data_IF_332287129788
#
_entry.id   IF_332287129788
#
_cell.length_a   1.000
_cell.length_b   1.000
_cell.length_c   1.000
_cell.angle_alpha   90.00
_cell.angle_beta   90.00
_cell.angle_gamma   90.00
#
_symmetry.space_group_name_H-M   'P 1'
#
loop_
_entity.id
_entity.type
_entity.pdbx_description
1 polymer ?
#
# COMPACT_ATOMS: atom_id res chain seq x y z
N UNK A 1 -38.19 -99.56 -88.74
CA UNK A 1 -38.79 -99.10 -88.54
C UNK A 1 -38.90 -97.32 -87.92
N UNK A 2 -39.96 -96.70 -88.72
CA UNK A 2 -40.16 -95.45 -88.82
C UNK A 2 -39.21 -94.19 -88.76
N UNK A 3 -39.46 -93.35 -89.33
CA UNK A 3 -39.45 -91.70 -89.74
C UNK A 3 -39.78 -90.93 -88.58
N UNK A 4 -39.04 -89.68 -88.48
CA UNK A 4 -39.29 -88.41 -88.82
C UNK A 4 -38.75 -87.56 -88.59
N UNK A 5 -37.98 -86.33 -89.35
CA UNK A 5 -38.29 -85.51 -90.28
C UNK A 5 -37.73 -84.21 -89.71
N UNK A 6 -37.03 -83.46 -90.39
CA UNK A 6 -36.79 -81.91 -90.15
C UNK A 6 -37.93 -80.76 -90.56
N UNK A 7 -37.93 -79.70 -90.41
CA UNK A 7 -36.94 -78.65 -91.15
C UNK A 7 -37.04 -77.11 -90.66
N UNK A 8 -35.75 -76.66 -91.00
CA UNK A 8 -36.16 -75.00 -91.89
C UNK A 8 -36.12 -73.64 -91.42
N UNK A 9 -35.11 -72.96 -90.99
CA UNK A 9 -34.97 -71.54 -91.27
C UNK A 9 -36.04 -71.12 -92.05
N UNK A 10 -36.58 -69.42 -91.43
CA UNK A 10 -36.68 -68.00 -92.37
C UNK A 10 -35.99 -67.16 -92.17
N UNK A 11 -35.58 -65.93 -92.82
CA UNK A 11 -34.88 -64.61 -93.10
C UNK A 11 -36.42 -63.71 -92.87
N UNK A 12 -36.31 -62.56 -92.40
CA UNK A 12 -37.49 -61.49 -92.82
C UNK A 12 -36.51 -60.07 -93.12
N UNK A 13 -36.84 -59.20 -93.56
CA UNK A 13 -36.17 -57.88 -93.44
C UNK A 13 -37.24 -56.62 -93.68
N UNK A 14 -36.77 -55.71 -93.81
CA UNK A 14 -37.83 -54.58 -93.40
C UNK A 14 -38.35 -54.08 -92.46
N UNK A 15 -37.91 -52.40 -91.88
CA UNK A 15 -38.77 -50.88 -92.77
C UNK A 15 -38.14 -50.32 -91.82
N UNK A 16 -37.39 -49.33 -92.27
CA UNK A 16 -36.80 -47.89 -92.26
C UNK A 16 -38.18 -46.59 -91.85
N UNK A 17 -37.89 -46.26 -90.75
CA UNK A 17 -39.00 -45.26 -90.70
C UNK A 17 -38.04 -43.49 -90.49
N UNK A 18 -38.33 -42.90 -91.26
CA UNK A 18 -38.00 -41.21 -91.46
C UNK A 18 -38.84 -40.62 -90.93
N UNK A 19 -38.94 -39.93 -89.83
CA UNK A 19 -39.62 -38.95 -89.17
C UNK A 19 -39.11 -37.21 -89.07
N UNK A 20 -39.07 -36.62 -90.48
CA UNK A 20 -38.72 -34.82 -90.09
C UNK A 20 -39.48 -34.00 -89.57
N UNK A 21 -39.59 -33.53 -88.20
CA UNK A 21 -40.67 -32.50 -87.95
C UNK A 21 -39.80 -31.98 -87.19
N UNK A 22 -39.32 -30.27 -87.24
CA UNK A 22 -39.88 -28.77 -87.27
C UNK A 22 -39.33 -28.59 -85.56
N UNK A 23 -38.15 -27.88 -85.67
CA UNK A 23 -38.03 -26.57 -85.05
C UNK A 23 -38.66 -26.46 -83.46
N UNK A 24 -37.75 -27.02 -82.35
CA UNK A 24 -38.11 -26.25 -80.90
C UNK A 24 -37.02 -25.88 -80.78
N UNK A 25 -36.95 -24.83 -80.58
CA UNK A 25 -35.70 -23.90 -79.83
C UNK A 25 -35.97 -24.34 -78.59
N UNK A 26 -35.32 -25.33 -78.01
CA UNK A 26 -35.25 -25.41 -77.08
C UNK A 26 -34.20 -24.81 -76.08
N UNK A 27 -34.55 -23.38 -75.41
CA UNK A 27 -34.05 -22.88 -74.68
C UNK A 27 -33.52 -23.36 -73.13
N UNK A 28 -32.19 -24.04 -73.82
CA UNK A 28 -31.37 -24.89 -72.55
C UNK A 28 -30.92 -23.58 -71.96
N UNK A 29 -31.26 -23.75 -70.56
CA UNK A 29 -30.60 -23.38 -69.21
C UNK A 29 -29.39 -23.56 -69.19
N UNK A 30 -28.27 -22.59 -68.87
CA UNK A 30 -27.00 -22.40 -68.86
C UNK A 30 -26.16 -23.70 -68.47
N UNK A 31 -27.09 -24.08 -66.95
CA UNK A 31 -26.69 -26.02 -67.05
C UNK A 31 -27.16 -26.85 -67.21
N UNK A 32 -27.89 -27.16 -68.62
CA UNK A 32 -27.96 -27.97 -69.72
C UNK A 32 -27.13 -28.09 -70.92
N UNK A 33 -26.64 -26.68 -71.13
CA UNK A 33 -25.08 -26.52 -72.44
C UNK A 33 -23.88 -26.89 -71.89
N UNK A 34 -23.64 -26.39 -70.54
CA UNK A 34 -22.35 -26.83 -69.77
C UNK A 34 -22.35 -28.49 -69.98
N UNK A 35 -23.42 -29.16 -69.69
CA UNK A 35 -23.17 -30.84 -69.52
C UNK A 35 -23.23 -30.99 -70.82
N UNK A 36 -23.37 -30.67 -72.08
CA UNK A 36 -23.22 -31.37 -73.46
C UNK A 36 -21.88 -30.15 -73.64
N UNK A 37 -21.48 -29.47 -72.94
CA UNK A 37 -19.85 -29.53 -74.29
C UNK A 37 -19.00 -30.09 -72.93
N UNK A 38 -18.90 -30.66 -71.86
CA UNK A 38 -18.45 -31.65 -71.66
C UNK A 38 -17.99 -33.00 -72.21
N UNK A 39 -18.80 -33.68 -72.99
CA UNK A 39 -18.99 -34.62 -73.70
C UNK A 39 -18.58 -34.50 -75.24
N UNK A 40 -18.66 -33.29 -75.42
CA UNK A 40 -17.92 -33.06 -76.70
C UNK A 40 -18.91 -33.04 -78.38
N UNK A 41 -20.14 -32.88 -77.77
CA UNK A 41 -21.18 -33.15 -78.83
C UNK A 41 -21.56 -31.89 -79.39
N UNK A 42 -20.34 -30.78 -79.63
CA UNK A 42 -20.90 -29.44 -80.33
C UNK A 42 -19.65 -29.20 -81.30
N UNK A 43 -19.78 -29.30 -82.74
CA UNK A 43 -18.70 -29.21 -83.94
C UNK A 43 -19.55 -27.84 -84.08
N UNK A 44 -18.78 -26.98 -83.76
CA UNK A 44 -18.42 -25.07 -84.48
C UNK A 44 -19.78 -24.20 -83.48
N UNK A 45 -18.71 -23.37 -82.17
CA UNK A 45 -18.69 -22.23 -82.33
C UNK A 45 -19.69 -21.67 -80.91
N UNK A 46 -19.61 -22.64 -80.36
CA UNK A 46 -20.66 -21.96 -78.77
C UNK A 46 -19.85 -22.61 -77.07
N UNK A 47 -19.65 -23.62 -77.36
CA UNK A 47 -18.64 -23.98 -75.68
C UNK A 47 -17.36 -22.75 -75.30
N UNK A 48 -17.79 -22.49 -74.41
CA UNK A 48 -16.64 -21.90 -73.41
C UNK A 48 -15.58 -22.96 -72.85
N UNK A 49 -14.16 -22.44 -72.89
CA UNK A 49 -13.09 -22.78 -72.33
C UNK A 49 -13.59 -23.42 -70.80
N UNK A 50 -13.42 -24.69 -70.41
CA UNK A 50 -13.15 -25.56 -69.01
C UNK A 50 -12.37 -24.57 -68.26
N UNK A 51 -12.57 -23.85 -67.10
CA UNK A 51 -11.38 -23.70 -66.07
C UNK A 51 -11.34 -24.75 -64.84
N UNK A 52 -10.36 -24.38 -64.36
CA UNK A 52 -10.33 -25.54 -63.06
C UNK A 52 -9.49 -24.81 -61.88
N UNK A 53 -9.94 -24.39 -60.17
CA UNK A 53 -9.35 -23.85 -59.62
C UNK A 53 -8.43 -25.08 -59.14
N UNK A 54 -7.19 -23.80 -58.59
CA UNK A 54 -6.23 -25.15 -57.50
C UNK A 54 -6.49 -24.36 -56.44
N UNK A 55 -6.55 -24.53 -55.26
CA UNK A 55 -6.97 -24.13 -54.36
C UNK A 55 -5.86 -25.03 -52.68
N UNK A 56 -4.52 -24.40 -53.41
CA UNK A 56 -3.75 -25.31 -52.32
C UNK A 56 -4.26 -25.60 -50.49
N UNK A 57 -3.94 -26.49 -49.95
CA UNK A 57 -3.98 -26.96 -48.48
C UNK A 57 -3.88 -25.72 -47.40
N UNK A 58 -4.99 -24.94 -46.53
CA UNK A 58 -4.59 -24.36 -45.65
C UNK A 58 -3.92 -25.09 -44.35
N UNK A 59 -2.74 -24.36 -43.67
CA UNK A 59 -2.30 -24.91 -42.33
C UNK A 59 -3.05 -24.47 -41.01
N UNK A 60 -3.48 -25.22 -40.14
CA UNK A 60 -3.73 -24.76 -39.01
C UNK A 60 -3.29 -24.07 -38.50
N UNK A 61 -3.56 -22.75 -37.72
CA UNK A 61 -3.36 -21.75 -37.64
C UNK A 61 -4.39 -21.13 -36.21
N UNK A 62 -3.39 -20.58 -35.43
CA UNK A 62 -4.28 -20.19 -33.72
C UNK A 62 -5.09 -19.07 -34.07
N UNK A 63 -6.09 -18.76 -33.41
CA UNK A 63 -7.28 -17.52 -33.62
C UNK A 63 -5.98 -16.37 -33.48
N UNK A 64 -5.09 -16.01 -32.63
CA UNK A 64 -4.07 -14.72 -32.40
C UNK A 64 -3.07 -14.75 -33.53
N UNK A 65 -3.02 -15.67 -34.65
CA UNK A 65 -1.67 -16.27 -35.91
C UNK A 65 -2.94 -15.73 -37.10
N UNK A 66 -3.86 -15.51 -37.22
CA UNK A 66 -4.65 -14.62 -38.42
C UNK A 66 -4.56 -13.42 -38.59
N UNK A 67 -4.86 -12.81 -40.00
CA UNK A 67 -5.35 -13.58 -40.82
C UNK A 67 -4.68 -14.56 -41.58
N UNK A 68 -5.63 -15.82 -42.11
CA UNK A 68 -5.11 -16.41 -43.21
C UNK A 68 -5.45 -16.47 -44.71
N UNK A 69 -3.99 -15.86 -45.48
CA UNK A 69 -3.98 -15.74 -46.64
C UNK A 69 -4.60 -17.06 -47.69
N UNK A 70 -5.79 -16.58 -48.63
CA UNK A 70 -6.01 -17.70 -49.60
C UNK A 70 -5.25 -17.46 -50.91
N UNK A 71 -5.31 -18.19 -51.41
CA UNK A 71 -4.64 -18.54 -52.56
C UNK A 71 -4.54 -19.09 -53.63
N UNK A 72 -5.76 -19.08 -53.91
CA UNK A 72 -6.02 -20.04 -55.01
C UNK A 72 -5.72 -19.27 -56.59
N UNK A 73 -5.74 -20.02 -57.55
CA UNK A 73 -5.58 -19.62 -58.65
C UNK A 73 -6.20 -20.40 -59.92
N UNK A 74 -6.79 -19.82 -60.81
CA UNK A 74 -7.38 -20.28 -61.76
C UNK A 74 -6.34 -20.76 -63.50
N UNK A 75 -6.89 -22.10 -63.94
CA UNK A 75 -6.11 -22.86 -64.60
C UNK A 75 -6.98 -23.11 -65.93
N UNK A 76 -6.31 -23.61 -67.12
CA UNK A 76 -7.47 -24.05 -68.04
C UNK A 76 -6.40 -25.40 -68.44
N UNK A 77 -6.60 -26.28 -68.63
CA UNK A 77 -6.10 -27.72 -69.26
C UNK A 77 -5.50 -27.00 -70.38
N UNK A 78 -4.19 -27.91 -70.67
CA UNK A 78 -3.49 -27.55 -71.90
C UNK A 78 -4.61 -28.16 -73.21
N UNK A 79 -5.13 -26.80 -74.05
CA UNK A 79 -5.94 -27.28 -74.81
C UNK A 79 -5.19 -26.54 -76.25
N UNK A 80 -4.95 -27.52 -77.28
CA UNK A 80 -4.42 -27.01 -78.58
C UNK A 80 -5.23 -26.63 -79.51
N UNK A 81 -5.76 -25.14 -79.34
CA UNK A 81 -6.46 -24.10 -80.56
C UNK A 81 -5.23 -23.80 -81.33
N UNK A 82 -5.63 -23.69 -82.53
CA UNK A 82 -5.02 -23.44 -83.67
C UNK A 82 -4.98 -21.48 -83.36
N UNK A 83 -6.08 -20.76 -82.55
CA UNK A 83 -5.78 -19.38 -81.76
C UNK A 83 -5.02 -19.30 -80.39
N UNK A 84 -4.19 -18.11 -80.91
CA UNK A 84 -3.58 -17.37 -78.88
C UNK A 84 -4.63 -17.02 -78.05
N UNK A 85 -4.96 -17.99 -77.50
CA UNK A 85 -6.30 -17.13 -75.69
C UNK A 85 -5.64 -17.05 -75.13
N UNK A 86 -5.97 -15.52 -74.39
CA UNK A 86 -5.44 -15.54 -73.52
C UNK A 86 -5.27 -15.70 -71.87
N UNK A 87 -4.91 -15.67 -71.30
CA UNK A 87 -5.25 -16.56 -69.83
C UNK A 87 -6.42 -16.08 -69.02
N UNK A 88 -7.42 -16.82 -68.21
CA UNK A 88 -8.26 -16.74 -67.81
C UNK A 88 -8.20 -15.23 -66.62
N UNK A 89 -8.87 -14.42 -66.58
CA UNK A 89 -8.81 -13.52 -65.35
C UNK A 89 -8.43 -14.46 -64.13
N UNK A 90 -7.53 -13.70 -63.35
CA UNK A 90 -7.63 -14.49 -61.83
C UNK A 90 -8.72 -14.16 -60.67
N UNK A 91 -9.80 -14.56 -61.13
CA UNK A 91 -11.24 -14.17 -60.25
C UNK A 91 -11.81 -14.81 -59.71
N UNK A 92 -11.16 -15.18 -58.07
CA UNK A 92 -11.55 -16.50 -57.48
C UNK A 92 -12.17 -15.12 -56.04
N UNK A 93 -13.77 -15.80 -55.84
CA UNK A 93 -14.16 -15.03 -54.80
C UNK A 93 -14.88 -16.49 -53.69
N UNK A 94 -14.05 -16.40 -52.38
CA UNK A 94 -14.06 -16.80 -51.72
C UNK A 94 -15.51 -16.84 -50.45
N UNK A 95 -15.78 -18.19 -50.26
CA UNK A 95 -17.31 -17.36 -48.90
C UNK A 95 -16.68 -18.67 -48.14
N UNK A 96 -16.84 -18.22 -46.51
CA UNK A 96 -16.54 -19.21 -45.34
C UNK A 96 -17.82 -19.95 -45.58
N UNK A 97 -17.75 -21.34 -45.52
CA UNK A 97 -19.26 -22.56 -44.75
C UNK A 97 -19.27 -22.33 -43.36
N UNK A 98 -18.53 -21.55 -42.65
CA UNK A 98 -18.85 -21.82 -40.86
C UNK A 98 -18.20 -20.67 -39.99
N UNK A 99 -18.70 -19.25 -40.88
CA UNK A 99 -19.05 -17.84 -40.29
C UNK A 99 -18.54 -17.87 -39.04
N UNK A 100 -19.47 -18.77 -38.14
CA UNK A 100 -18.63 -19.08 -36.62
C UNK A 100 -17.38 -19.12 -36.23
N UNK A 101 -16.61 -19.90 -37.02
CA UNK A 101 -15.29 -20.14 -36.93
C UNK A 101 -14.13 -18.95 -37.57
N UNK A 102 -14.49 -18.93 -38.70
CA UNK A 102 -13.65 -17.81 -39.38
C UNK A 102 -14.66 -16.77 -40.86
N UNK A 103 -14.47 -15.43 -40.59
CA UNK A 103 -15.35 -14.71 -41.81
C UNK A 103 -14.10 -14.58 -43.10
N UNK A 104 -15.13 -14.00 -44.35
CA UNK A 104 -13.91 -13.67 -45.32
C UNK A 104 -14.18 -12.41 -45.50
N UNK A 105 -12.37 -11.55 -45.85
CA UNK A 105 -12.82 -10.31 -46.04
C UNK A 105 -11.44 -10.33 -47.37
N UNK A 106 -12.22 -10.15 -48.66
CA UNK A 106 -11.50 -10.68 -49.86
C UNK A 106 -10.82 -11.54 -49.98
N UNK A 107 -9.59 -11.71 -50.22
CA UNK A 107 -8.99 -13.02 -49.78
C UNK A 107 -8.36 -13.16 -48.70
N UNK A 108 -8.52 -13.05 -47.96
CA UNK A 108 -8.06 -13.43 -45.87
C UNK A 108 -9.43 -14.16 -45.50
N UNK A 109 -8.84 -15.23 -45.03
CA UNK A 109 -9.89 -15.60 -43.76
C UNK A 109 -9.57 -14.94 -42.12
N UNK A 110 -10.39 -13.95 -41.84
CA UNK A 110 -10.43 -13.74 -40.10
C UNK A 110 -10.72 -14.79 -39.55
N UNK A 111 -9.96 -15.03 -38.78
CA UNK A 111 -10.11 -15.67 -37.37
C UNK A 111 -11.16 -15.34 -36.01
N UNK A 112 -12.20 -15.95 -36.13
CA UNK A 112 -13.22 -15.60 -35.10
C UNK A 112 -13.37 -16.69 -33.78
N UNK A 113 -13.03 -17.85 -33.69
CA UNK A 113 -13.18 -18.22 -32.68
C UNK A 113 -12.77 -19.75 -33.00
N UNK A 114 -12.32 -20.93 -31.75
CA UNK A 114 -11.41 -21.65 -32.33
C UNK A 114 -12.31 -23.01 -33.12
N UNK A 115 -11.83 -24.06 -33.65
CA UNK A 115 -12.75 -24.87 -34.50
C UNK A 115 -12.37 -25.19 -36.00
N UNK A 116 -12.86 -26.02 -36.65
CA UNK A 116 -12.94 -26.33 -38.03
C UNK A 116 -13.12 -24.77 -38.69
N UNK A 117 -12.13 -24.12 -39.90
CA UNK A 117 -12.90 -23.23 -40.53
C UNK A 117 -13.01 -23.77 -42.17
N UNK A 118 -13.67 -23.87 -42.68
CA UNK A 118 -13.79 -24.35 -44.14
C UNK A 118 -14.55 -23.15 -44.80
N UNK A 119 -13.54 -23.22 -45.91
CA UNK A 119 -13.47 -22.10 -46.54
C UNK A 119 -13.74 -23.00 -48.64
N UNK A 120 -14.99 -22.17 -49.31
CA UNK A 120 -15.19 -22.47 -50.72
C UNK A 120 -14.55 -21.11 -51.26
N UNK A 121 -13.66 -22.10 -52.67
CA UNK A 121 -13.52 -20.78 -53.86
C UNK A 121 -14.26 -20.97 -54.70
N UNK A 122 -14.66 -20.09 -55.40
CA UNK A 122 -15.52 -20.04 -56.79
C UNK A 122 -14.96 -19.39 -57.57
N UNK A 123 -15.34 -19.67 -58.70
CA UNK A 123 -14.56 -19.01 -59.69
C UNK A 123 -15.65 -18.91 -61.22
N UNK A 124 -16.40 -17.59 -61.10
CA UNK A 124 -17.44 -17.44 -62.32
C UNK A 124 -17.18 -17.69 -63.25
N UNK A 125 -18.03 -17.64 -63.96
CA UNK A 125 -17.81 -17.59 -65.89
C UNK A 125 -17.44 -16.10 -65.80
N UNK A 126 -16.15 -16.28 -67.04
CA UNK A 126 -15.67 -14.88 -67.31
C UNK A 126 -15.52 -14.95 -68.99
N UNK A 127 -15.71 -14.44 -69.68
CA UNK A 127 -15.74 -14.07 -71.03
C UNK A 127 -15.80 -15.07 -72.00
N UNK A 128 -14.89 -16.09 -71.82
CA UNK A 128 -14.56 -17.35 -73.04
C UNK A 128 -14.69 -18.49 -72.06
N UNK A 129 -14.62 -18.40 -70.57
CA UNK A 129 -14.32 -19.33 -69.88
C UNK A 129 -15.86 -19.58 -69.08
N UNK A 130 -15.96 -20.62 -69.00
CA UNK A 130 -16.96 -21.30 -68.27
C UNK A 130 -16.90 -21.69 -66.64
N UNK A 131 -17.88 -21.06 -65.68
CA UNK A 131 -17.77 -21.45 -64.44
C UNK A 131 -17.20 -22.53 -64.42
N UNK A 132 -16.01 -22.48 -62.87
CA UNK A 132 -15.13 -23.90 -62.37
C UNK A 132 -16.15 -24.45 -61.45
N UNK A 133 -15.74 -25.76 -61.06
CA UNK A 133 -16.19 -26.59 -60.00
C UNK A 133 -15.50 -26.09 -59.06
N UNK A 134 -16.69 -25.75 -57.76
CA UNK A 134 -16.09 -24.87 -56.61
C UNK A 134 -14.98 -26.16 -55.94
N UNK A 135 -14.28 -25.25 -55.55
CA UNK A 135 -12.70 -26.18 -54.22
C UNK A 135 -13.16 -25.24 -52.95
N UNK A 136 -12.88 -26.33 -52.35
CA UNK A 136 -13.54 -26.46 -50.54
C UNK A 136 -12.27 -26.92 -50.23
N UNK A 137 -11.38 -26.02 -49.18
CA UNK A 137 -10.47 -26.29 -48.28
C UNK A 137 -10.55 -26.00 -46.63
N UNK A 138 -10.43 -26.72 -45.96
CA UNK A 138 -10.37 -27.21 -44.22
C UNK A 138 -9.41 -27.04 -43.91
N UNK A 139 -9.13 -26.15 -42.65
CA UNK A 139 -7.91 -25.78 -41.39
C UNK A 139 -8.60 -25.71 -39.77
N UNK A 140 -7.97 -26.20 -39.00
CA UNK A 140 -8.46 -26.12 -37.30
C UNK A 140 -7.88 -24.26 -37.44
N UNK A 141 -8.94 -23.83 -36.55
CA UNK A 141 -8.51 -22.73 -35.82
C UNK A 141 -7.94 -23.40 -34.52
N UNK A 142 -6.89 -22.91 -34.44
CA UNK A 142 -6.26 -23.29 -32.34
C UNK A 142 -6.67 -22.46 -31.63
N UNK A 143 -7.13 -23.00 -30.28
CA UNK A 143 -7.26 -22.12 -29.13
C UNK A 143 -5.90 -21.26 -29.06
N UNK A 144 -6.06 -20.51 -28.07
CA UNK A 144 -4.98 -19.52 -27.07
C UNK A 144 -4.50 -20.88 -26.36
N UNK A 145 -2.97 -21.19 -25.94
CA UNK A 145 -2.41 -21.37 -25.04
C UNK A 145 -2.88 -21.21 -23.81
N UNK A 146 -3.47 -22.30 -23.31
CA UNK A 146 -4.06 -21.95 -22.02
C UNK A 146 -3.13 -21.46 -21.01
N UNK A 147 -3.15 -20.57 -20.54
CA UNK A 147 -2.09 -19.73 -19.27
C UNK A 147 -2.28 -21.16 -17.93
N UNK A 148 -1.53 -21.74 -17.72
CA UNK A 148 -1.30 -22.26 -16.17
C UNK A 148 -1.89 -21.59 -14.98
N UNK A 149 -3.20 -21.76 -14.54
CA UNK A 149 -3.80 -20.88 -13.41
C UNK A 149 -2.22 -21.02 -12.56
N UNK A 150 -1.91 -20.21 -11.97
CA UNK A 150 -1.07 -20.25 -10.37
C UNK A 150 -1.46 -21.51 -9.77
N UNK A 151 -0.69 -22.43 -8.94
CA UNK A 151 -0.93 -23.05 -8.24
C UNK A 151 -1.60 -22.76 -7.05
N UNK A 152 -2.81 -23.54 -7.10
CA UNK A 152 -3.72 -23.15 -5.95
C UNK A 152 -2.98 -23.70 -4.41
N UNK A 153 -1.83 -24.47 -4.13
CA UNK A 153 -1.59 -25.39 -3.09
C UNK A 153 -0.44 -24.42 -2.41
N UNK A 154 -0.38 -23.16 -2.71
CA UNK A 154 0.77 -22.86 -1.72
C UNK A 154 0.45 -22.41 -0.49
N UNK A 155 0.95 -22.65 0.49
CA UNK A 155 0.97 -22.88 2.08
C UNK A 155 0.19 -21.45 2.28
N UNK A 156 -0.69 -20.98 2.95
CA UNK A 156 -1.07 -19.78 3.26
C UNK A 156 -0.58 -19.60 5.05
N UNK A 157 0.65 -18.88 5.10
CA UNK A 157 1.09 -18.54 6.83
C UNK A 157 0.59 -17.47 6.68
N UNK A 158 -0.09 -17.26 8.09
CA UNK A 158 -0.22 -15.65 8.68
C UNK A 158 0.37 -15.95 10.20
N UNK A 159 0.61 -14.63 10.42
CA UNK A 159 2.09 -14.11 11.32
C UNK A 159 0.76 -12.88 12.16
N UNK A 160 0.12 -13.04 13.22
CA UNK A 160 -0.09 -11.91 14.15
C UNK A 160 0.76 -12.11 15.43
N UNK A 161 1.07 -10.20 15.24
CA UNK A 161 1.47 -9.87 16.16
C UNK A 161 0.80 -8.74 17.07
N UNK A 162 1.24 -8.35 18.19
CA UNK A 162 0.72 -7.41 19.41
C UNK A 162 0.89 -5.74 18.20
N UNK A 163 -0.53 -4.97 18.51
CA UNK A 163 -0.49 -3.23 18.60
C UNK A 163 1.21 -2.66 18.48
N UNK A 164 1.62 -3.40 19.86
CA UNK A 164 2.79 -2.54 20.89
C UNK A 164 2.61 -3.27 22.13
N UNK A 165 3.86 -3.17 22.37
CA UNK A 165 4.38 -3.27 23.81
C UNK A 165 5.57 -2.78 24.46
N UNK A 166 5.26 -2.35 26.09
CA UNK A 166 6.28 -2.40 26.51
C UNK A 166 7.60 -3.13 26.65
N UNK A 167 8.77 -2.53 26.83
CA UNK A 167 10.15 -3.39 26.45
C UNK A 167 9.85 -4.22 28.18
N UNK A 168 9.50 -3.57 29.38
CA UNK A 168 8.87 -4.20 30.25
C UNK A 168 7.73 -5.32 30.67
N UNK A 169 7.38 -5.26 29.66
CA UNK A 169 6.60 -6.91 29.58
C UNK A 169 7.34 -8.43 29.41
N UNK A 170 8.50 -8.22 29.27
CA UNK A 170 9.60 -8.62 29.07
C UNK A 170 9.51 -9.91 27.61
N UNK A 171 8.40 -10.15 27.73
CA UNK A 171 7.69 -11.32 26.06
C UNK A 171 6.62 -10.82 25.68
N UNK A 172 6.35 -11.08 24.35
CA UNK A 172 5.34 -11.16 23.52
C UNK A 172 4.34 -12.17 23.19
N UNK A 173 3.39 -11.59 23.06
CA UNK A 173 2.62 -13.03 22.74
C UNK A 173 2.61 -13.10 20.62
N UNK A 174 2.88 -13.88 20.20
CA UNK A 174 2.69 -13.81 18.68
C UNK A 174 2.20 -15.20 18.36
N UNK A 175 1.74 -15.10 17.60
CA UNK A 175 0.94 -16.65 17.15
C UNK A 175 0.83 -16.62 15.28
N UNK A 176 2.11 -17.22 15.16
CA UNK A 176 1.88 -17.93 13.66
C UNK A 176 0.96 -19.38 12.85
N UNK A 177 0.16 -18.92 11.89
CA UNK A 177 -0.74 -20.24 11.80
C UNK A 177 -0.48 -20.44 10.32
N UNK A 178 -0.59 -21.78 9.86
CA UNK A 178 -0.94 -22.08 8.04
C UNK A 178 -2.20 -22.58 8.26
N UNK A 179 -2.29 -22.89 6.55
CA UNK A 179 -3.17 -23.45 5.79
C UNK A 179 -2.54 -25.32 5.70
N UNK A 180 -1.49 -25.37 5.72
CA UNK A 180 -0.57 -26.56 5.39
C UNK A 180 0.15 -27.17 6.99
N UNK A 181 0.04 -28.87 6.92
CA UNK A 181 0.35 -28.95 8.04
C UNK A 181 2.32 -28.57 8.24
N UNK A 182 2.82 -29.13 9.25
CA UNK A 182 4.41 -28.83 9.63
C UNK A 182 4.86 -27.62 10.88
N UNK A 183 5.98 -27.92 11.23
CA UNK A 183 6.43 -26.51 11.86
C UNK A 183 6.50 -25.40 11.09
N UNK A 184 6.26 -24.63 12.22
CA UNK A 184 6.77 -22.57 11.67
C UNK A 184 7.53 -22.41 12.14
N UNK A 185 8.63 -21.75 11.61
CA UNK A 185 9.43 -21.04 12.30
C UNK A 185 9.73 -19.94 12.32
N UNK A 186 9.75 -19.18 13.52
CA UNK A 186 9.67 -18.00 14.18
C UNK A 186 10.95 -17.03 14.13
N UNK A 187 11.06 -15.87 13.16
CA UNK A 187 12.57 -15.42 13.24
C UNK A 187 13.14 -14.27 13.66
N UNK A 188 14.03 -13.69 14.82
CA UNK A 188 13.72 -12.48 14.94
C UNK A 188 14.85 -11.36 13.33
N UNK A 189 14.01 -10.09 13.08
CA UNK A 189 14.71 -9.93 11.97
C UNK A 189 15.46 -8.24 12.51
N UNK A 190 15.22 -8.22 13.86
CA UNK A 190 15.62 -7.21 15.18
C UNK A 190 16.05 -7.53 15.91
N UNK A 191 17.57 -8.23 16.23
CA UNK A 191 17.80 -9.06 16.93
C UNK A 191 18.23 -8.02 18.48
N UNK A 192 18.84 -6.79 18.23
CA UNK A 192 18.70 -6.03 19.02
C UNK A 192 17.36 -5.30 20.11
N UNK A 193 16.16 -5.61 19.41
CA UNK A 193 15.01 -5.06 20.02
C UNK A 193 14.46 -6.32 20.66
N UNK A 194 14.39 -7.65 19.90
CA UNK A 194 13.73 -8.82 20.45
C UNK A 194 13.82 -9.90 19.80
N UNK A 195 14.07 -10.87 20.62
CA UNK A 195 14.71 -12.65 19.85
C UNK A 195 13.41 -13.64 19.96
N UNK A 196 13.94 -14.33 19.25
CA UNK A 196 12.53 -16.06 20.09
C UNK A 196 14.00 -16.95 20.55
N UNK A 197 13.65 -17.37 21.41
CA UNK A 197 13.71 -18.36 21.99
C UNK A 197 13.48 -19.75 21.36
N UNK A 198 14.31 -20.35 21.88
CA UNK A 198 14.00 -22.12 21.46
C UNK A 198 12.65 -22.54 22.06
N UNK A 199 11.78 -22.40 23.14
CA UNK A 199 10.79 -22.94 23.22
C UNK A 199 9.71 -22.13 22.02
N UNK A 200 10.19 -20.83 20.93
CA UNK A 200 9.21 -20.13 20.43
C UNK A 200 8.69 -18.54 20.99
N UNK A 201 9.21 -18.19 22.05
CA UNK A 201 8.52 -17.40 22.67
C UNK A 201 9.46 -16.02 22.21
N UNK A 202 8.57 -15.15 21.85
CA UNK A 202 9.68 -13.58 21.60
C UNK A 202 9.71 -13.24 22.59
N UNK A 203 11.16 -12.82 23.41
CA UNK A 203 11.71 -11.44 24.29
C UNK A 203 11.83 -10.73 23.66
N UNK A 204 11.74 -9.68 24.54
CA UNK A 204 12.00 -8.08 24.25
C UNK A 204 12.76 -7.70 25.08
N UNK A 205 14.30 -7.44 24.38
CA UNK A 205 15.46 -6.88 24.86
C UNK A 205 15.88 -5.75 24.79
N UNK A 206 15.05 -4.48 23.87
CA UNK A 206 15.39 -3.20 23.42
C UNK A 206 14.44 -2.32 23.12
N UNK A 207 13.92 -1.08 23.06
CA UNK A 207 13.09 -0.27 22.23
C UNK A 207 13.40 -0.65 20.68
N UNK A 208 12.26 -0.23 20.09
CA UNK A 208 12.30 -0.13 18.37
C UNK A 208 11.56 -1.08 17.89
N UNK A 209 11.22 -1.13 16.80
CA UNK A 209 10.49 -1.79 16.35
C UNK A 209 10.91 -3.51 15.98
N UNK A 210 10.52 -4.14 16.76
CA UNK A 210 10.32 -5.72 16.90
C UNK A 210 10.23 -6.37 15.35
N UNK A 211 10.95 -6.73 14.35
CA UNK A 211 10.51 -7.35 13.14
C UNK A 211 10.60 -8.71 13.61
N UNK A 212 10.00 -9.45 12.90
CA UNK A 212 9.83 -10.99 13.01
C UNK A 212 9.48 -11.19 11.54
N UNK A 213 9.86 -12.62 10.97
CA UNK A 213 10.08 -13.42 10.07
C UNK A 213 9.17 -14.91 10.17
N UNK A 214 8.17 -15.38 9.65
CA UNK A 214 7.50 -16.40 9.62
C UNK A 214 7.99 -17.07 8.57
N UNK A 215 8.77 -18.74 8.79
CA UNK A 215 8.49 -19.75 7.79
C UNK A 215 8.02 -20.85 7.51
N UNK A 216 7.53 -21.42 6.29
CA UNK A 216 7.35 -23.32 6.28
C UNK A 216 7.60 -23.10 5.01
N UNK A 217 8.29 -24.41 5.03
CA UNK A 217 8.63 -25.29 3.64
C UNK A 217 7.26 -25.10 2.81
N UNK A 218 6.86 -24.87 1.65
CA UNK A 218 5.96 -24.94 0.83
C UNK A 218 4.95 -23.56 1.17
N UNK A 219 5.14 -22.16 2.17
CA UNK A 219 4.73 -21.11 2.27
C UNK A 219 6.02 -20.20 1.88
N UNK A 220 4.99 -19.33 1.10
CA UNK A 220 5.61 -17.66 1.37
C UNK A 220 5.88 -17.10 2.58
N UNK A 221 7.04 -16.48 2.88
CA UNK A 221 7.53 -16.16 4.16
C UNK A 221 6.72 -14.95 4.83
N UNK A 222 6.37 -14.95 5.52
CA UNK A 222 5.57 -13.45 6.16
C UNK A 222 5.93 -13.21 7.01
N UNK A 223 6.31 -11.86 7.03
CA UNK A 223 6.75 -10.72 7.91
C UNK A 223 6.07 -10.07 8.53
N UNK A 224 6.24 -10.18 10.03
CA UNK A 224 5.43 -8.80 10.83
C UNK A 224 6.02 -7.91 11.84
N UNK A 225 5.58 -7.09 12.39
CA UNK A 225 5.96 -5.71 13.03
C UNK A 225 5.64 -5.22 14.08
N UNK A 226 6.10 -4.84 15.18
CA UNK A 226 5.22 -4.22 16.43
C UNK A 226 6.50 -3.39 17.03
N UNK A 227 5.58 -1.78 17.50
CA UNK A 227 6.68 -1.41 18.32
C UNK A 227 6.89 -1.66 19.70
N UNK A 228 8.00 -2.29 20.06
CA UNK A 228 8.36 -1.88 21.13
C UNK A 228 8.49 -0.79 22.08
N UNK A 229 7.87 -0.16 23.00
CA UNK A 229 8.15 0.78 23.63
C UNK A 229 9.18 0.95 24.90
N UNK A 230 10.20 1.44 24.71
CA UNK A 230 10.96 1.44 25.79
C UNK A 230 10.52 2.22 26.94
N UNK A 231 11.01 2.29 28.19
CA UNK A 231 11.06 3.54 28.93
C UNK A 231 11.83 5.09 28.30
N UNK A 232 11.58 5.91 28.45
CA UNK A 232 12.14 7.19 27.81
C UNK A 232 13.42 6.89 28.92
N UNK A 233 14.17 7.59 27.24
CA UNK A 233 15.47 7.45 27.90
C UNK A 233 15.95 8.32 28.96
N UNK A 234 15.99 8.36 29.76
CA UNK A 234 16.76 9.41 30.79
C UNK A 234 18.10 10.13 30.59
N UNK A 235 18.29 11.58 30.84
CA UNK A 235 19.51 12.05 30.54
C UNK A 235 20.48 11.71 31.62
N UNK A 236 21.52 11.63 30.79
CA UNK A 236 22.42 11.46 32.09
C UNK A 236 23.24 12.25 33.27
N UNK A 237 22.60 13.55 32.14
CA UNK A 237 22.82 15.38 32.97
C UNK A 237 21.62 16.24 32.49
N UNK A 238 20.78 16.62 33.49
CA UNK A 238 20.13 17.33 33.49
C UNK A 238 20.06 18.59 34.74
N UNK A 239 18.70 19.69 34.16
CA UNK A 239 19.10 20.61 35.44
C UNK A 239 17.97 20.60 36.59
N UNK A 240 18.23 21.04 37.46
CA UNK A 240 17.25 21.49 38.44
C UNK A 240 16.76 22.25 38.17
N UNK A 241 15.04 21.72 38.93
CA UNK A 241 13.65 21.92 38.09
C UNK A 241 12.97 21.39 36.39
N UNK A 242 14.03 20.08 35.61
CA UNK A 242 13.80 19.65 34.79
C UNK A 242 12.49 18.59 35.57
N UNK A 243 11.68 18.14 34.84
CA UNK A 243 10.54 17.38 35.26
C UNK A 243 11.16 16.02 33.99
N UNK A 244 11.58 14.75 35.01
CA UNK A 244 11.66 13.69 33.62
C UNK A 244 10.54 12.57 33.25
N UNK A 245 10.41 12.48 32.06
CA UNK A 245 9.73 11.41 31.65
C UNK A 245 10.22 10.15 32.18
N UNK A 246 9.84 9.31 33.42
CA UNK A 246 10.61 8.10 33.35
C UNK A 246 9.73 6.48 33.14
N UNK A 247 8.38 7.09 32.69
CA UNK A 247 7.58 5.61 32.38
C UNK A 247 7.01 6.18 30.71
N UNK A 248 7.03 4.91 30.10
CA UNK A 248 6.26 4.86 28.29
C UNK A 248 4.98 4.63 28.96
N UNK A 249 4.32 4.65 27.16
CA UNK A 249 3.29 3.95 27.14
C UNK A 249 3.05 2.62 27.51
N UNK A 250 1.95 2.27 28.27
CA UNK A 250 1.71 1.10 28.97
C UNK A 250 2.23 0.61 30.11
N UNK A 251 2.91 1.82 30.81
CA UNK A 251 3.66 1.36 32.20
C UNK A 251 3.27 2.17 33.04
N UNK A 252 2.08 2.10 33.33
CA UNK A 252 1.51 3.35 33.88
C UNK A 252 0.99 2.29 35.41
N UNK A 253 1.20 1.57 35.84
CA UNK A 253 1.36 0.36 36.84
C UNK A 253 2.41 0.08 37.70
N UNK A 254 3.54 1.14 37.17
CA UNK A 254 5.06 0.95 37.95
C UNK A 254 5.24 1.66 38.55
N UNK A 255 5.92 1.57 39.47
CA UNK A 255 6.05 2.17 40.73
C UNK A 255 7.77 2.93 40.50
N UNK A 256 7.49 4.36 40.35
CA UNK A 256 9.19 5.19 39.99
C UNK A 256 9.65 5.29 41.69
N UNK A 257 10.62 5.12 42.00
CA UNK A 257 11.31 5.81 43.51
C UNK A 257 12.80 6.58 42.95
N UNK A 258 12.67 7.56 43.63
CA UNK A 258 14.11 8.65 43.07
C UNK A 258 14.44 8.83 44.81
N UNK A 259 15.72 8.89 44.40
CA UNK A 259 16.64 9.02 45.73
C UNK A 259 17.89 9.20 45.70
N UNK A 260 18.19 10.57 46.06
CA UNK A 260 17.91 10.69 47.30
C UNK A 260 16.93 12.06 47.23
N UNK A 261 15.46 12.17 48.60
CA UNK A 261 14.40 12.94 48.16
C UNK A 261 15.13 14.57 48.58
N UNK A 262 16.30 14.49 48.74
CA UNK A 262 16.90 16.01 48.34
C UNK A 262 17.16 16.69 47.07
N UNK A 263 17.51 15.52 46.35
CA UNK A 263 18.17 15.89 45.12
C UNK A 263 17.35 15.85 43.82
N UNK A 264 15.80 14.65 43.96
CA UNK A 264 14.77 14.33 43.36
C UNK A 264 13.60 13.85 43.96
N UNK A 265 12.60 13.62 43.40
CA UNK A 265 11.50 13.09 44.05
C UNK A 265 10.53 12.54 42.67
N UNK A 266 9.99 11.28 42.79
CA UNK A 266 8.68 10.48 41.93
C UNK A 266 7.10 11.34 42.40
N UNK A 267 7.24 11.72 41.04
CA UNK A 267 5.34 11.61 41.30
C UNK A 267 4.80 11.36 39.89
N UNK A 268 3.82 10.48 40.13
CA UNK A 268 2.87 10.08 38.85
C UNK A 268 3.78 9.33 37.56
N UNK A 269 4.71 8.92 37.94
CA UNK A 269 5.55 7.95 37.10
C UNK A 269 6.16 8.92 36.49
N UNK A 270 6.63 10.26 36.81
CA UNK A 270 7.75 11.39 36.71
C UNK A 270 8.73 10.81 37.61
N UNK A 271 9.79 12.07 37.38
CA UNK A 271 10.68 12.69 38.65
C UNK A 271 10.94 13.52 37.99
N UNK A 272 10.70 14.81 39.05
CA UNK A 272 11.03 15.69 39.66
C UNK A 272 12.34 16.26 39.85
N UNK A 273 13.59 16.79 39.11
CA UNK A 273 14.96 16.90 39.74
C UNK A 273 14.38 18.96 40.47
N UNK A 274 15.41 18.82 41.69
CA UNK A 274 15.17 19.54 43.02
C UNK A 274 16.45 20.12 43.33
N UNK A 275 17.51 19.66 42.82
CA UNK A 275 18.70 20.23 43.50
C UNK A 275 19.92 19.50 43.34
N UNK A 276 21.09 20.12 42.94
CA UNK A 276 22.85 19.74 42.43
C UNK A 276 22.89 18.31 43.28
N UNK A 277 23.25 17.30 42.12
CA UNK A 277 23.94 15.82 42.92
C UNK A 277 23.30 14.89 41.82
N UNK A 278 23.60 13.50 42.42
CA UNK A 278 23.14 12.68 41.74
C UNK A 278 21.52 12.04 41.82
N UNK A 279 20.71 11.95 41.41
CA UNK A 279 18.93 11.32 41.28
C UNK A 279 19.72 10.34 40.95
N UNK A 280 19.25 9.05 41.64
CA UNK A 280 18.96 7.78 41.48
C UNK A 280 17.66 7.04 41.31
N UNK A 281 17.18 6.50 40.07
CA UNK A 281 15.56 6.28 39.61
C UNK A 281 15.57 4.70 39.70
N UNK A 282 14.53 4.20 40.31
CA UNK A 282 14.39 2.41 40.27
C UNK A 282 12.73 3.02 39.47
N UNK A 283 12.70 1.64 38.89
CA UNK A 283 11.54 1.55 38.38
C UNK A 283 11.07 0.09 38.65
N UNK A 284 10.12 -0.32 39.45
CA UNK A 284 9.52 -1.00 40.20
C UNK A 284 8.82 -2.14 39.55
N UNK A 285 8.48 -3.15 39.51
CA UNK A 285 7.41 -3.40 39.38
C UNK A 285 7.00 -4.54 40.60
N UNK A 286 6.06 -4.28 41.39
CA UNK A 286 5.38 -4.95 42.72
C UNK A 286 6.93 -4.96 43.54
N UNK A 287 7.68 -5.65 43.69
CA UNK A 287 8.55 -5.75 44.72
C UNK A 287 10.18 -5.22 43.82
N UNK A 288 10.26 -5.98 42.83
CA UNK A 288 11.26 -5.99 41.84
C UNK A 288 11.68 -4.78 41.37
N UNK A 289 12.83 -4.80 41.01
CA UNK A 289 13.48 -3.93 40.23
C UNK A 289 13.72 -3.88 38.83
N UNK A 290 13.28 -3.20 37.94
CA UNK A 290 13.07 -3.53 36.44
C UNK A 290 14.06 -2.61 35.57
N UNK A 291 14.19 -1.08 36.39
CA UNK A 291 15.10 -0.59 35.69
C UNK A 291 15.84 0.62 36.45
N UNK A 292 17.04 0.32 36.31
CA UNK A 292 17.47 1.98 37.54
C UNK A 292 18.37 2.57 36.40
N UNK A 293 18.64 3.98 36.99
CA UNK A 293 19.00 4.94 36.32
C UNK A 293 19.64 5.66 37.18
N UNK A 294 20.63 6.80 36.22
CA UNK A 294 21.18 7.85 37.73
C UNK A 294 21.54 9.53 36.96
N UNK A 295 21.12 10.16 37.45
CA UNK A 295 20.98 11.61 36.58
C UNK A 295 21.79 12.40 37.35
N UNK A 296 22.96 13.25 36.36
CA UNK A 296 23.51 14.62 37.32
C UNK A 296 23.11 15.32 37.33
N UNK A 297 22.20 16.05 38.35
CA UNK A 297 21.56 17.00 38.42
C UNK A 297 22.22 18.07 38.49
N UNK A 298 22.47 19.41 37.74
CA UNK A 298 23.24 20.44 37.43
C UNK A 298 22.32 21.54 37.96
N UNK A 299 22.70 22.46 39.23
CA UNK A 299 22.09 23.58 39.72
C UNK A 299 22.70 24.38 38.48
N UNK A 300 22.16 24.94 37.56
CA UNK A 300 22.21 26.61 36.79
C UNK A 300 23.42 27.35 37.54
N UNK A 301 24.75 27.22 37.15
CA UNK A 301 25.59 28.04 37.82
C UNK A 301 24.42 29.51 38.12
N UNK A 302 24.33 29.34 39.17
CA UNK A 302 24.38 30.93 40.05
C UNK A 302 25.11 32.04 39.23
N UNK A 303 24.62 32.68 38.46
CA UNK A 303 25.14 33.73 37.71
C UNK A 303 26.53 34.49 38.48
N UNK A 304 27.47 34.07 38.34
CA UNK A 304 29.04 34.86 38.35
C UNK A 304 28.41 36.16 38.93
N UNK A 305 28.45 36.66 40.04
CA UNK A 305 28.05 38.54 40.49
C UNK A 305 28.97 38.88 39.50
N UNK A 306 29.06 40.42 39.00
CA UNK A 306 29.10 41.40 39.75
C UNK A 306 28.65 41.38 40.73
N UNK A 307 29.43 41.98 41.89
CA UNK A 307 29.16 42.01 43.29
C UNK A 307 28.28 43.39 43.09
N UNK A 308 26.83 43.16 42.86
CA UNK A 308 26.03 44.26 43.78
C UNK A 308 24.82 43.19 44.43
N UNK A 309 25.44 42.80 45.24
CA UNK A 309 24.52 41.81 46.02
C UNK A 309 23.34 42.80 46.76
N UNK A 310 21.86 42.68 46.60
CA UNK A 310 20.73 43.40 47.05
C UNK A 310 20.72 42.99 48.23
N UNK A 311 20.24 43.17 49.64
CA UNK A 311 20.49 42.87 50.66
C UNK A 311 18.55 42.21 50.79
N UNK A 312 18.67 41.28 51.24
CA UNK A 312 16.71 40.99 51.92
C UNK A 312 16.41 42.24 53.03
N UNK A 313 15.62 42.97 52.73
CA UNK A 313 14.62 43.66 53.77
C UNK A 313 13.32 42.95 54.28
N UNK A 314 12.63 42.60 53.41
CA UNK A 314 11.29 42.11 54.04
C UNK A 314 10.94 40.37 53.15
N UNK A 315 10.04 39.52 53.63
CA UNK A 315 9.58 39.02 53.45
C UNK A 315 8.05 38.88 53.90
N UNK A 316 7.08 39.46 52.72
CA UNK A 316 5.28 39.08 52.73
C UNK A 316 4.93 38.02 52.33
N UNK A 317 4.31 37.42 53.56
CA UNK A 317 3.04 36.46 53.14
C UNK A 317 1.89 36.96 52.40
N UNK A 318 1.14 36.10 51.66
CA UNK A 318 -0.13 35.93 50.90
C UNK A 318 -0.45 34.45 51.56
N UNK A 319 -1.79 35.19 51.55
CA UNK A 319 -3.28 34.53 51.52
C UNK A 319 -2.97 33.07 49.76
N UNK A 320 -4.30 31.77 50.58
CA UNK A 320 -3.80 30.85 48.89
C UNK A 320 -4.76 32.28 47.77
N UNK A 321 -4.30 31.97 46.67
CA UNK A 321 -4.81 32.45 45.32
C UNK A 321 -4.90 33.99 45.77
N UNK A 322 -4.41 34.79 46.54
CA UNK A 322 -4.59 36.31 46.72
C UNK A 322 -3.38 36.98 46.51
N UNK A 323 -3.46 38.28 46.19
CA UNK A 323 -2.18 39.10 46.46
C UNK A 323 -2.49 40.50 47.56
N UNK A 324 -4.09 40.24 48.24
CA UNK A 324 -3.92 41.29 49.38
C UNK A 324 -3.14 40.97 50.41
N UNK A 325 -2.34 42.31 50.93
CA UNK A 325 -1.62 42.79 51.99
C UNK A 325 -2.33 41.91 53.37
N UNK A 326 -1.47 40.73 53.82
CA UNK A 326 -2.04 40.77 55.10
C UNK A 326 -2.04 41.52 56.36
N UNK A 327 -2.28 42.15 57.36
CA UNK A 327 -2.36 42.94 58.45
C UNK A 327 -0.82 42.38 58.79
N UNK A 328 0.06 40.95 59.07
CA UNK A 328 1.19 41.01 59.83
C UNK A 328 2.16 41.62 58.58
N UNK A 329 2.09 41.47 57.07
CA UNK A 329 2.34 41.91 55.66
C UNK A 329 2.56 43.68 55.62
N UNK A 330 1.80 44.12 56.23
CA UNK A 330 1.66 45.41 56.61
C UNK A 330 2.39 45.90 57.55
N UNK A 331 2.40 45.40 58.74
CA UNK A 331 3.17 45.82 59.69
C UNK A 331 4.62 45.32 58.92
N UNK A 332 4.85 44.39 58.98
CA UNK A 332 6.17 43.98 58.36
C UNK A 332 7.19 45.54 57.45
N UNK A 333 5.92 45.66 56.61
CA UNK A 333 6.51 46.58 55.37
C UNK A 333 6.67 48.40 56.03
N UNK A 334 5.91 47.92 57.27
CA UNK A 334 5.76 50.01 57.69
C UNK A 334 7.09 49.25 58.78
N UNK A 335 8.27 48.64 59.07
CA UNK A 335 8.66 48.69 59.91
C UNK A 335 10.19 48.78 59.03
N UNK A 336 10.30 48.28 57.70
CA UNK A 336 11.51 48.42 57.30
C UNK A 336 11.08 50.08 55.82
N UNK A 337 10.03 50.03 55.74
CA UNK A 337 9.95 51.50 54.99
C UNK A 337 10.81 52.38 55.06
N UNK A 338 11.34 52.86 56.38
CA UNK A 338 12.14 54.39 57.22
C UNK A 338 13.65 53.53 56.27
N UNK A 339 14.14 52.16 56.93
CA UNK A 339 15.48 51.72 56.20
C UNK A 339 15.15 51.90 54.17
N UNK A 340 14.00 51.79 53.99
CA UNK A 340 13.95 51.23 52.67
C UNK A 340 13.92 52.66 51.69
N UNK A 341 13.41 53.48 52.36
CA UNK A 341 13.17 54.73 51.69
C UNK A 341 14.69 55.73 51.98
N UNK A 342 15.84 55.30 52.27
CA UNK A 342 17.51 55.64 51.59
C UNK A 342 17.90 54.69 50.83
N UNK A 343 17.12 53.82 50.27
CA UNK A 343 17.81 52.62 49.61
C UNK A 343 18.27 53.34 48.43
N UNK A 344 19.19 52.81 47.47
CA UNK A 344 19.33 53.68 45.87
C UNK A 344 18.27 52.48 44.96
N UNK A 345 18.40 51.70 45.40
CA UNK A 345 17.17 50.38 44.59
C UNK A 345 16.71 49.91 45.26
N UNK A 346 15.62 49.26 45.10
CA UNK A 346 14.33 48.50 45.53
C UNK A 346 14.14 47.63 44.72
N UNK A 347 14.05 46.37 45.25
CA UNK A 347 13.03 45.39 43.87
C UNK A 347 12.66 44.64 44.99
N UNK A 348 10.93 44.57 44.54
CA UNK A 348 10.29 43.61 44.56
C UNK A 348 9.67 42.24 43.67
N UNK A 349 10.38 40.80 44.31
CA UNK A 349 10.22 39.46 43.67
C UNK A 349 8.85 38.95 44.30
N UNK A 350 8.20 38.56 43.13
CA UNK A 350 6.74 38.22 43.33
C UNK A 350 7.01 36.74 43.24
N UNK A 351 6.45 35.86 44.16
CA UNK A 351 6.17 34.25 44.37
C UNK A 351 4.75 33.75 44.59
N UNK A 352 4.82 32.63 43.92
CA UNK A 352 3.40 31.72 44.06
C UNK A 352 3.41 30.26 44.74
N UNK A 353 2.66 29.61 44.85
CA UNK A 353 3.01 27.99 45.02
C UNK A 353 3.81 27.11 44.80
N UNK A 354 4.01 26.42 45.62
CA UNK A 354 5.05 25.16 45.47
C UNK A 354 4.72 24.02 44.08
N UNK A 355 5.20 23.32 44.02
CA UNK A 355 5.65 22.77 42.69
C UNK A 355 4.69 22.40 41.33
N UNK A 356 5.12 22.62 40.68
CA UNK A 356 3.56 22.40 39.42
C UNK A 356 4.52 23.34 38.08
N UNK A 357 4.04 23.34 36.89
CA UNK A 357 3.99 24.19 35.28
C UNK A 357 3.50 25.78 35.88
N UNK A 358 5.07 26.64 35.53
CA UNK A 358 4.67 27.94 35.75
C UNK A 358 3.97 28.53 34.65
N UNK A 359 2.69 28.67 35.04
CA UNK A 359 1.31 28.97 34.56
C UNK A 359 1.09 30.78 34.04
N UNK A 360 0.64 30.50 33.35
CA UNK A 360 -0.01 32.21 32.72
C UNK A 360 -0.64 33.06 33.75
N UNK A 361 -1.40 31.93 34.35
CA UNK A 361 -2.22 32.77 36.02
C UNK A 361 -1.26 32.71 37.14
N UNK A 362 -0.17 31.88 37.37
CA UNK A 362 0.61 32.08 38.34
C UNK A 362 1.63 33.05 38.21
N UNK A 363 2.43 33.31 36.99
CA UNK A 363 2.92 34.42 36.89
C UNK A 363 2.33 35.69 37.14
N UNK A 364 0.91 35.95 36.77
CA UNK A 364 0.17 37.23 36.39
C UNK A 364 -0.05 36.79 38.24
N UNK A 365 -0.46 35.96 38.86
CA UNK A 365 -0.63 36.01 40.33
C UNK A 365 0.68 36.80 41.29
N UNK A 366 1.72 36.34 40.92
CA UNK A 366 3.13 36.63 41.15
C UNK A 366 3.36 37.85 40.81
N UNK A 367 3.41 38.43 39.63
CA UNK A 367 3.14 40.20 39.47
C UNK A 367 2.22 40.98 40.52
N UNK A 368 1.12 40.42 40.60
CA UNK A 368 0.18 41.06 41.54
C UNK A 368 0.16 41.00 42.74
N UNK A 369 1.03 40.37 43.38
CA UNK A 369 2.00 40.37 44.61
C UNK A 369 2.72 41.30 44.96
N UNK A 370 3.79 41.26 43.44
CA UNK A 370 5.05 42.54 43.41
C UNK A 370 4.33 43.71 43.87
N UNK A 371 2.94 43.84 42.80
CA UNK A 371 2.49 45.26 42.84
C UNK A 371 2.10 45.60 44.29
N UNK A 372 1.12 44.48 44.83
CA UNK A 372 0.53 45.25 45.98
C UNK A 372 1.40 45.59 47.09
N UNK A 373 3.05 45.03 47.00
CA UNK A 373 3.73 44.85 47.85
C UNK A 373 4.47 46.74 47.65
N UNK A 374 4.82 46.64 46.53
CA UNK A 374 5.28 48.07 45.98
C UNK A 374 3.74 49.42 46.07
N UNK A 375 3.18 49.18 46.02
CA UNK A 375 2.12 49.97 45.95
C UNK A 375 2.12 50.69 47.33
N UNK A 376 1.81 50.00 48.73
CA UNK A 376 2.10 49.68 49.43
C UNK A 376 3.07 50.56 50.32
N UNK A 377 4.70 49.73 49.83
CA UNK A 377 5.82 51.05 50.12
C UNK A 377 5.60 52.31 49.29
N UNK A 378 5.03 52.68 48.43
CA UNK A 378 4.51 53.91 47.98
C UNK A 378 3.97 54.81 48.97
N UNK A 379 2.64 54.16 49.18
CA UNK A 379 1.97 54.91 50.11
C UNK A 379 2.28 55.21 51.54
N UNK A 380 3.55 54.15 51.84
CA UNK A 380 4.85 54.91 53.27
C UNK A 380 5.75 55.31 52.62
N UNK A 381 5.91 56.01 51.72
CA UNK A 381 7.20 57.13 50.84
C UNK A 381 7.91 56.96 50.31
N UNK A 382 7.85 55.15 50.07
CA UNK A 382 9.50 54.90 49.68
C UNK A 382 9.62 55.20 48.28
N UNK A 383 10.12 56.53 47.71
CA UNK A 383 9.79 56.95 46.40
C UNK A 383 11.12 56.28 45.57
N UNK A 384 11.91 55.74 45.48
CA UNK A 384 13.37 54.78 45.08
C UNK A 384 13.00 55.05 43.57
N UNK A 385 14.44 55.45 43.16
CA UNK A 385 14.26 55.44 41.93
C UNK A 385 14.03 54.26 40.55
N UNK A 386 13.78 53.47 41.45
CA UNK A 386 13.81 52.21 40.21
C UNK A 386 13.11 51.09 41.26
N UNK A 387 11.59 50.77 41.29
CA UNK A 387 10.38 50.01 41.73
C UNK A 387 10.49 49.00 41.02
N UNK A 388 11.37 47.96 40.79
CA UNK A 388 11.14 46.93 39.65
C UNK A 388 10.10 45.82 40.24
N UNK A 389 9.10 45.40 39.40
CA UNK A 389 8.24 44.26 39.98
C UNK A 389 8.90 42.98 39.31
N UNK A 390 8.66 41.99 39.94
CA UNK A 390 9.76 40.82 39.26
C UNK A 390 8.74 39.69 39.32
N UNK A 391 8.34 39.20 38.28
CA UNK A 391 7.33 38.11 38.45
C UNK A 391 8.30 36.62 38.59
N UNK A 392 8.76 36.11 39.66
CA UNK A 392 9.38 35.26 39.97
C UNK A 392 8.52 33.47 39.79
N UNK A 393 7.21 33.88 40.29
CA UNK A 393 5.99 32.47 40.15
C UNK A 393 6.39 31.57 41.01
N UNK A 394 6.44 30.32 40.66
CA UNK A 394 6.60 28.68 41.01
C UNK A 394 8.73 29.22 40.99
N UNK A 395 9.11 30.03 39.83
CA UNK A 395 10.69 29.41 40.19
C UNK A 395 11.68 29.08 41.15
N UNK A 396 11.38 29.90 42.29
CA UNK A 396 12.24 30.03 43.41
C UNK A 396 11.31 29.97 44.95
N UNK A 397 11.20 27.93 45.02
CA UNK A 397 10.13 27.75 46.04
C UNK A 397 11.29 27.38 47.17
N UNK A 398 11.12 27.77 48.09
CA UNK A 398 11.47 28.04 49.68
C UNK A 398 11.60 26.80 50.63
N UNK A 399 10.25 26.24 50.56
CA UNK A 399 10.12 25.06 51.04
C UNK A 399 9.12 23.97 50.38
N UNK A 400 9.14 23.00 50.99
CA UNK A 400 7.85 22.51 50.32
C UNK A 400 6.14 22.43 50.82
N UNK A 401 6.54 23.00 52.02
CA UNK A 401 5.30 23.72 52.50
C UNK A 401 4.79 25.01 51.88
N UNK A 402 3.67 24.60 50.81
CA UNK A 402 2.83 25.50 50.14
C UNK A 402 3.01 26.74 50.60
N UNK A 403 2.23 27.16 51.59
CA UNK A 403 2.06 28.83 52.39
C UNK A 403 3.22 29.16 52.00
N UNK A 404 4.92 28.91 52.78
CA UNK A 404 6.33 29.86 52.80
C UNK A 404 6.71 30.84 51.19
N UNK A 405 5.88 29.67 50.62
CA UNK A 405 6.10 29.93 48.85
C UNK A 405 5.07 31.18 48.79
N UNK A 406 4.21 30.96 49.24
CA UNK A 406 3.41 32.32 49.05
C UNK A 406 3.73 33.46 49.58
N UNK A 407 4.65 34.10 48.61
CA UNK A 407 5.48 35.86 49.54
C UNK A 407 5.72 36.40 47.92
N UNK A 408 6.47 37.47 48.92
CA UNK A 408 6.65 38.25 48.01
C UNK A 408 8.28 39.17 48.47
N UNK A 409 9.43 39.42 47.85
CA UNK A 409 10.40 39.49 48.88
C UNK A 409 11.25 41.04 48.62
N UNK A 410 11.45 41.71 49.31
CA UNK A 410 11.74 42.68 49.09
C UNK A 410 13.52 43.45 49.58
N UNK A 411 13.94 43.39 48.47
CA UNK A 411 15.61 43.50 48.11
C UNK A 411 15.84 44.82 47.84
N UNK A 412 16.60 45.26 48.80
CA UNK A 412 17.01 46.96 48.29
C UNK A 412 18.43 47.07 48.27
N UNK A 413 19.29 47.87 47.53
CA UNK A 413 20.53 48.27 47.77
C UNK A 413 20.62 49.62 48.64
#
# INVERSE_FOLDING_TARGET
MLRTSAPRRRRGLILLVLTALTGAILALTPATANAMCRTGAVARGGCGIPQEIDFPPLADTRVDQGPVPLLATVSTAPVRVAARIPSPPNVVVYTSTTPAVCTISGATAVLVAPGTCSVQADAPEAGYYLAADPRTQAFQVLPLPEVPAAPADRAVLTLKVPSGLPLSAGTAAVKATSTAAGAIAVQPLSPKVCRVTEAGAVRLTGPGSCRLRATQAGADAVAASFPVWGFPRVPATARATDLLGVLGKGESSYRVVATPAAVCRAADGDVALIDGGVCRIEVRNGGDVVRTDAVKVTVPAKPAGTQHSLDLGATVYFAFNSARLTDDGRATLRKVAPMLAKADLVVVYGHTFGPGRNSASSRALAARRARATVGFLDELGVKSKVVSEVAMAMQQPVSSTAWKNRRAEVYYR
#
